data_IF_344410397734
#
_entry.id   IF_344410397734
#
_cell.length_a   1.000
_cell.length_b   1.000
_cell.length_c   1.000
_cell.angle_alpha   90.00
_cell.angle_beta   90.00
_cell.angle_gamma   90.00
#
_symmetry.space_group_name_H-M   'P 1'
#
loop_
_entity.id
_entity.type
_entity.pdbx_description
1 polymer ?
#
# COMPACT_ATOMS: atom_id res chain seq x y z
N UNK A 1 -1.06 -2.78 -13.97
CA UNK A 1 -1.32 -2.53 -12.93
C UNK A 1 -1.04 -0.93 -12.04
N UNK A 2 -1.41 -0.21 -11.93
CA UNK A 2 -1.39 1.23 -11.69
C UNK A 2 -1.20 1.68 -10.40
N UNK A 3 -0.50 2.30 -9.95
CA UNK A 3 -0.11 3.48 -8.44
C UNK A 3 -1.40 4.22 -8.27
N UNK A 4 -1.87 4.09 -6.95
CA UNK A 4 -2.87 4.75 -6.56
C UNK A 4 -2.64 5.61 -5.70
N UNK A 5 -3.00 7.40 -4.93
CA UNK A 5 -2.26 7.50 -4.24
C UNK A 5 -3.33 8.43 -3.64
N UNK A 6 -3.59 8.84 -2.38
CA UNK A 6 -4.64 9.09 -1.57
C UNK A 6 -4.38 9.75 -0.29
N UNK A 7 -4.50 10.91 0.29
CA UNK A 7 -4.24 11.96 1.39
C UNK A 7 -5.36 11.05 2.27
N UNK A 8 -4.72 10.50 3.44
CA UNK A 8 -5.42 10.16 4.32
C UNK A 8 -6.10 11.08 5.71
N UNK A 9 -6.05 12.42 5.26
CA UNK A 9 -6.57 13.16 6.05
C UNK A 9 -6.12 13.35 7.47
N UNK A 10 -4.85 12.62 8.27
CA UNK A 10 -4.57 12.52 9.71
C UNK A 10 -3.49 13.93 9.78
N UNK A 11 -3.58 14.12 10.87
CA UNK A 11 -2.52 15.78 10.76
C UNK A 11 -0.92 15.58 10.82
N UNK A 12 -0.56 14.95 10.34
CA UNK A 12 0.84 14.54 10.16
C UNK A 12 1.62 15.32 9.49
N UNK A 13 1.11 16.27 8.82
CA UNK A 13 1.34 17.41 7.45
C UNK A 13 0.38 18.41 7.44
N UNK A 14 0.70 19.46 6.73
CA UNK A 14 -0.46 20.80 6.29
C UNK A 14 -1.54 20.60 5.59
N UNK A 15 -0.86 19.22 4.39
CA UNK A 15 -2.42 18.64 3.37
C UNK A 15 -2.73 17.17 4.00
N UNK A 16 -2.35 17.08 5.39
CA UNK A 16 -2.64 15.54 5.51
C UNK A 16 -1.32 14.54 5.36
N UNK A 17 -1.68 13.63 5.42
CA UNK A 17 -0.38 12.48 5.33
C UNK A 17 -0.61 11.84 3.80
N UNK A 18 0.45 11.67 3.35
CA UNK A 18 0.12 11.77 1.83
C UNK A 18 0.73 9.88 1.58
N UNK A 19 -0.04 9.24 1.12
CA UNK A 19 0.40 7.82 0.77
C UNK A 19 0.27 7.29 -0.87
N UNK A 20 1.10 6.36 -1.56
CA UNK A 20 0.95 6.03 -2.31
C UNK A 20 1.09 4.30 -1.97
N UNK A 21 0.45 3.79 -2.80
CA UNK A 21 0.79 2.30 -2.84
C UNK A 21 0.31 1.58 -4.22
N UNK A 22 1.23 0.40 -4.38
CA UNK A 22 0.95 -0.26 -5.52
C UNK A 22 0.76 -2.07 -5.07
N UNK A 23 0.06 -2.80 -5.87
CA UNK A 23 0.19 -4.04 -5.79
C UNK A 23 1.08 -4.93 -6.40
N UNK A 24 1.93 -5.59 -6.00
CA UNK A 24 3.02 -5.95 -6.51
C UNK A 24 2.66 -7.53 -7.09
N UNK A 25 2.01 -8.46 -5.72
CA UNK A 25 1.75 -9.71 -6.79
C UNK A 25 0.09 -10.06 -5.41
N UNK A 26 -0.25 -11.39 -6.18
CA UNK A 26 -1.35 -11.69 -5.84
C UNK A 26 -1.77 -13.24 -5.37
N UNK A 27 -1.63 -13.53 -4.92
CA UNK A 27 -1.80 -15.15 -4.16
C UNK A 27 -3.52 -15.55 -3.84
N UNK A 28 -3.90 -16.80 -4.46
CA UNK A 28 -5.35 -17.32 -4.17
C UNK A 28 -4.67 -18.20 -2.71
N UNK A 29 -5.32 -18.34 -2.34
CA UNK A 29 -5.06 -19.02 -0.69
C UNK A 29 -6.06 -20.63 -1.12
N UNK A 30 -5.15 -21.27 -1.14
CA UNK A 30 -5.88 -22.60 -2.00
C UNK A 30 -6.90 -23.36 -0.90
N UNK A 31 -6.90 -23.11 0.19
CA UNK A 31 -7.76 -23.59 0.86
C UNK A 31 -9.23 -22.57 1.56
N UNK A 32 -9.13 -21.79 0.96
CA UNK A 32 -10.31 -20.73 0.48
C UNK A 32 -10.38 -19.99 -0.63
N UNK A 33 -11.25 -20.36 -1.69
CA UNK A 33 -11.40 -20.50 -2.76
C UNK A 33 -11.73 -19.51 -3.16
N UNK A 34 -12.43 -18.26 -2.11
CA UNK A 34 -12.55 -16.75 -2.35
C UNK A 34 -11.76 -15.84 -2.01
N UNK A 35 -10.27 -16.38 -1.41
CA UNK A 35 -9.56 -15.60 -0.26
C UNK A 35 -8.68 -15.31 -1.69
N UNK A 36 -7.83 -14.07 -1.59
CA UNK A 36 -6.72 -13.58 -2.12
C UNK A 36 -5.77 -13.12 -1.14
N UNK A 37 -4.68 -12.94 -0.73
CA UNK A 37 -3.64 -12.55 -0.26
C UNK A 37 -2.55 -11.56 -1.37
N UNK A 38 -2.44 -10.50 -1.21
CA UNK A 38 -1.84 -9.35 -2.12
C UNK A 38 -0.69 -8.37 -1.61
N UNK A 39 0.33 -8.87 -1.88
CA UNK A 39 1.77 -7.51 -1.59
C UNK A 39 1.47 -6.54 -1.75
N UNK A 40 1.10 -5.65 -0.98
CA UNK A 40 1.32 -4.47 -1.56
C UNK A 40 2.64 -2.78 -0.99
N UNK A 41 3.14 -2.57 -2.15
CA UNK A 41 3.80 -1.82 -1.57
C UNK A 41 3.44 -0.16 -1.30
N UNK A 42 3.93 0.53 -0.38
CA UNK A 42 3.74 1.47 -0.40
C UNK A 42 4.42 2.47 0.30
N UNK A 43 3.97 3.61 0.27
CA UNK A 43 5.65 5.01 0.33
C UNK A 43 4.46 5.67 0.95
N UNK A 44 4.57 6.26 2.44
CA UNK A 44 4.03 7.35 3.09
C UNK A 44 5.35 8.54 3.39
N UNK A 45 5.48 9.30 2.52
CA UNK A 45 6.19 10.15 2.35
C UNK A 45 6.73 11.23 3.62
N UNK A 46 4.88 11.30 4.00
CA UNK A 46 5.51 12.08 5.03
C UNK A 46 6.18 11.96 6.80
N UNK A 47 6.08 10.49 6.69
CA UNK A 47 6.69 9.85 7.48
C UNK A 47 7.46 8.98 7.40
N UNK A 48 7.96 9.38 6.12
CA UNK A 48 9.56 8.89 5.34
C UNK A 48 9.37 6.79 5.95
N UNK A 49 8.43 6.60 5.31
CA UNK A 49 8.07 5.01 5.75
C UNK A 49 7.87 4.59 4.60
N UNK A 50 8.48 3.43 3.82
CA UNK A 50 8.34 2.98 3.15
C UNK A 50 8.13 1.01 3.38
N UNK A 51 7.66 0.19 2.54
CA UNK A 51 7.33 -1.00 2.93
C UNK A 51 6.60 -1.69 2.06
N UNK A 52 6.41 -2.93 2.29
CA UNK A 52 5.82 -4.22 1.64
C UNK A 52 4.51 -4.71 3.09
N UNK A 53 3.31 -4.68 2.61
CA UNK A 53 2.32 -5.02 3.48
C UNK A 53 1.52 -6.32 2.50
N UNK A 54 1.18 -7.38 3.53
CA UNK A 54 0.51 -8.43 2.91
C UNK A 54 -1.20 -8.00 3.44
N UNK A 55 -2.22 -7.98 2.34
CA UNK A 55 -3.66 -7.17 2.40
C UNK A 55 -4.36 -8.39 1.82
N UNK A 56 -5.18 -9.18 3.03
CA UNK A 56 -6.31 -10.59 2.57
C UNK A 56 -7.50 -9.24 1.84
N UNK A 57 -7.90 -10.25 0.95
CA UNK A 57 -9.18 -9.53 0.10
C UNK A 57 -9.91 -11.05 -0.67
N UNK A 58 -11.08 -10.42 -1.03
CA UNK A 58 -12.06 -11.60 -1.92
C UNK A 58 -11.45 -11.49 -3.04
N UNK A 59 -11.22 -12.95 -3.70
CA UNK A 59 -11.23 -12.93 -5.30
C UNK A 59 -12.00 -12.14 -6.46
N UNK A 60 -11.18 -11.94 -7.20
CA UNK A 60 -11.44 -10.93 -8.40
C UNK A 60 -11.74 -9.44 -8.24
N UNK A 61 -11.03 -8.96 -6.41
CA UNK A 61 -11.12 -7.91 -6.05
C UNK A 61 -9.60 -7.32 -6.33
N UNK A 62 -9.46 -5.96 -5.98
CA UNK A 62 -8.11 -5.53 -5.69
C UNK A 62 -8.46 -4.67 -4.35
N UNK A 63 -7.29 -4.92 -3.50
CA UNK A 63 -7.05 -4.65 -1.89
C UNK A 63 -7.57 -2.73 -1.97
N UNK A 64 -8.40 -2.52 -1.26
CA UNK A 64 -8.91 -1.35 -1.11
C UNK A 64 -8.03 0.02 -0.21
N UNK A 65 -7.85 1.21 -0.40
CA UNK A 65 -7.08 1.68 -0.02
C UNK A 65 -7.10 1.88 1.74
N UNK A 66 -8.31 1.56 1.97
CA UNK A 66 -8.58 1.17 3.47
C UNK A 66 -8.06 0.39 4.18
N UNK A 67 -8.48 -1.10 3.32
CA UNK A 67 -7.76 -2.21 4.05
C UNK A 67 -6.15 -2.35 3.67
N UNK A 68 -5.36 -1.22 2.71
CA UNK A 68 -4.21 -1.20 3.07
C UNK A 68 -3.73 -0.01 4.13
N UNK A 69 -4.44 0.55 3.99
CA UNK A 69 -4.01 1.87 5.26
C UNK A 69 -4.19 0.99 6.74
N UNK A 70 -5.40 0.21 7.11
CA UNK A 70 -5.07 -0.79 8.04
C UNK A 70 -4.42 -1.55 8.22
N UNK A 71 -3.67 -2.13 7.28
CA UNK A 71 -2.34 -3.67 7.23
C UNK A 71 -1.07 -2.58 7.71
N UNK A 72 -0.87 -1.27 6.89
CA UNK A 72 0.06 -0.32 7.66
C UNK A 72 -0.04 -0.11 9.06
N UNK A 73 -1.00 0.62 9.66
CA UNK A 73 -1.17 0.73 10.66
C UNK A 73 -0.56 -0.13 11.53
N UNK A 74 -1.29 -1.59 11.18
CA UNK A 74 -0.77 -2.73 12.24
C UNK A 74 0.67 -3.04 12.34
N UNK A 75 1.47 -2.14 11.59
CA UNK A 75 2.81 -1.96 12.42
C UNK A 75 3.36 -3.57 11.22
N UNK A 76 3.19 -4.52 10.59
CA UNK A 76 3.78 -5.46 10.05
C UNK A 76 4.91 -5.79 8.87
N UNK A 77 4.85 -4.49 8.32
CA UNK A 77 5.29 -4.27 6.99
C UNK A 77 7.03 -4.64 7.12
N UNK A 78 7.73 -5.15 6.31
CA UNK A 78 8.34 -5.18 5.48
C UNK A 78 9.38 -4.02 4.84
N UNK A 79 10.40 -3.51 5.27
CA UNK A 79 11.08 -2.42 4.21
C UNK A 79 12.14 -3.70 3.16
N UNK A 80 11.25 -3.61 2.14
CA UNK A 80 12.03 -3.97 1.01
C UNK A 80 11.37 -3.88 -0.66
N UNK A 81 11.63 -3.24 -1.60
CA UNK A 81 11.53 -3.36 -2.88
C UNK A 81 12.25 -2.60 -3.86
N UNK A 82 12.79 -2.90 -5.00
CA UNK A 82 13.61 -2.33 -5.74
C UNK A 82 13.46 -0.47 -5.48
N UNK A 83 14.44 0.18 -5.39
CA UNK A 83 14.90 1.91 -5.54
C UNK A 83 13.84 2.25 -6.75
N UNK A 84 13.74 1.61 -7.93
CA UNK A 84 12.48 2.43 -9.26
C UNK A 84 11.29 2.55 -8.26
N UNK A 85 11.01 1.42 -7.81
CA UNK A 85 9.43 1.76 -7.32
C UNK A 85 9.33 2.25 -6.09
N UNK A 86 10.24 2.50 -5.32
CA UNK A 86 10.05 3.44 -4.08
C UNK A 86 9.74 4.55 -4.79
N UNK A 87 10.54 5.12 -5.78
CA UNK A 87 10.76 6.30 -6.46
C UNK A 87 9.74 6.48 -7.46
N UNK A 88 8.66 5.96 -7.90
CA UNK A 88 7.81 5.92 -8.55
C UNK A 88 6.25 5.91 -7.59
N UNK A 89 6.75 5.35 -6.15
CA UNK A 89 5.71 5.63 -5.26
C UNK A 89 5.71 7.24 -4.58
N UNK A 90 7.46 7.37 -4.20
CA UNK A 90 7.35 9.34 -3.33
C UNK A 90 6.88 9.70 -4.69
N UNK A 91 6.80 9.58 -5.73
CA UNK A 91 6.38 10.75 -6.94
C UNK A 91 5.23 10.61 -7.01
N UNK A 92 4.22 9.45 -7.17
CA UNK A 92 2.78 9.96 -6.73
C UNK A 92 2.46 10.24 -5.73
N UNK A 93 3.04 9.70 -4.77
CA UNK A 93 2.29 10.74 -3.59
C UNK A 93 2.45 12.12 -3.07
N UNK A 94 3.69 12.61 -3.60
CA UNK A 94 4.10 13.85 -3.82
C UNK A 94 3.38 14.77 -4.99
N UNK A 95 2.76 14.01 -5.71
CA UNK A 95 1.49 15.15 -6.61
C UNK A 95 0.21 15.37 -6.01
N UNK A 96 -0.32 14.66 -4.70
CA UNK A 96 -1.09 15.16 -4.21
C UNK A 96 -1.11 16.44 -3.70
#
# INVERSE_FOLDING_TARGET
>A
MTIQAFNTGRQYAPKGQRIAYKVISTQSEPDYQHLSTSQVAFNDVDRMITGIVAVMHMNGDQPSKERVLQCYDAGGYKHLFDQELEDQLANAARAL
#
